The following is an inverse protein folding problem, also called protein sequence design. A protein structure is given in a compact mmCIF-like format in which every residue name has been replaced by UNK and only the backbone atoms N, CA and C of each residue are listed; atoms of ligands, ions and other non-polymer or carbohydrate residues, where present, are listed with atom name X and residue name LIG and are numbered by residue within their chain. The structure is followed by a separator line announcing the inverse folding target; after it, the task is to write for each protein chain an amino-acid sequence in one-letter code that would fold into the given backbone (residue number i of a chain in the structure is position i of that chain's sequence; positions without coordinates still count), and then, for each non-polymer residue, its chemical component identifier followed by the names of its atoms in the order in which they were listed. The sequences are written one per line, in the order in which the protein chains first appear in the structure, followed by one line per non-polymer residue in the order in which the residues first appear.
data_IF_448713980520
#
_entry.id   IF_448713980520
#
_cell.length_a   1.000
_cell.length_b   1.000
_cell.length_c   1.000
_cell.angle_alpha   90.00
_cell.angle_beta   90.00
_cell.angle_gamma   90.00
#
_symmetry.space_group_name_H-M   'P 1'
#
loop_
_entity.id
_entity.type
_entity.pdbx_description
1 polymer ?
#
# COMPACT_ATOMS: atom_id res chain seq x y z
N UNK A 1 6.96 31.28 -8.50
CA UNK A 1 5.89 30.52 -8.12
C UNK A 1 7.14 29.14 -7.39
N UNK A 2 7.07 28.63 -6.19
CA UNK A 2 7.73 27.36 -6.34
C UNK A 2 7.34 26.43 -6.71
N UNK A 3 8.52 25.34 -7.39
CA UNK A 3 7.82 24.16 -7.84
C UNK A 3 7.03 23.25 -6.81
N UNK A 4 5.96 22.33 -7.13
CA UNK A 4 5.29 21.68 -5.58
C UNK A 4 6.50 20.33 -5.95
N UNK A 5 6.78 19.50 -5.51
CA UNK A 5 6.87 18.09 -5.46
C UNK A 5 6.38 17.20 -6.36
N UNK A 6 7.54 16.60 -7.05
CA UNK A 6 6.86 15.48 -8.70
C UNK A 6 5.74 14.55 -7.72
N UNK A 7 4.19 14.84 -8.64
CA UNK A 7 3.04 13.91 -7.61
C UNK A 7 2.32 14.72 -6.72
N UNK A 8 2.20 15.68 -6.17
CA UNK A 8 1.90 16.85 -5.80
C UNK A 8 1.28 17.73 -6.47
N UNK A 9 -0.32 17.75 -6.51
CA UNK A 9 -1.31 18.40 -7.09
C UNK A 9 -2.54 19.12 -6.24
N UNK A 10 -2.43 20.39 -6.08
CA UNK A 10 -3.45 20.96 -5.46
C UNK A 10 -4.80 20.90 -6.40
N UNK A 11 -4.75 20.84 -7.22
CA UNK A 11 -5.90 20.21 -8.28
C UNK A 11 -6.92 18.64 -7.96
N UNK A 12 -6.21 18.21 -7.43
CA UNK A 12 -5.79 16.75 -7.04
C UNK A 12 -6.64 16.38 -5.70
N UNK A 13 -6.44 17.34 -4.70
CA UNK A 13 -7.22 17.62 -3.14
C UNK A 13 -8.64 16.79 -3.01
N UNK A 14 -9.36 17.79 -3.75
CA UNK A 14 -10.74 17.65 -3.85
C UNK A 14 -10.87 16.07 -4.05
N UNK A 15 -10.53 15.76 -4.98
CA UNK A 15 -10.75 14.52 -6.17
C UNK A 15 -10.28 13.59 -5.12
N UNK A 16 -9.23 13.22 -4.73
CA UNK A 16 -8.31 12.21 -3.55
C UNK A 16 -9.41 11.92 -2.70
N UNK A 17 -9.86 12.90 -1.61
CA UNK A 17 -10.93 12.66 -0.61
C UNK A 17 -12.07 12.20 -1.02
N UNK A 18 -12.71 12.72 -2.31
CA UNK A 18 -14.56 12.30 -3.03
C UNK A 18 -13.93 10.46 -3.00
N UNK A 19 -12.57 10.42 -3.23
CA UNK A 19 -12.05 8.84 -3.59
C UNK A 19 -12.06 8.38 -2.25
N UNK A 20 -11.45 9.32 -1.30
CA UNK A 20 -11.12 8.09 -0.10
C UNK A 20 -12.61 7.66 0.52
N UNK A 21 -13.75 8.70 0.55
CA UNK A 21 -14.78 8.71 1.06
C UNK A 21 -15.83 7.69 0.28
N UNK A 22 -14.86 7.20 -0.55
CA UNK A 22 -16.28 6.19 -1.89
C UNK A 22 -17.22 6.99 -2.64
N UNK A 23 -16.90 8.37 -2.64
CA UNK A 23 -18.39 9.50 -3.60
C UNK A 23 -17.25 9.51 -4.81
N UNK A 24 -17.30 8.62 -5.74
CA UNK A 24 -16.42 7.92 -7.13
C UNK A 24 -17.68 8.99 -8.18
N UNK A 25 -18.69 9.08 -7.82
CA UNK A 25 -19.39 10.38 -9.41
C UNK A 25 -18.85 11.64 -8.65
N UNK A 26 -18.69 11.89 -7.65
CA UNK A 26 -17.96 13.39 -7.07
C UNK A 26 -16.60 13.36 -7.66
N UNK A 27 -16.18 12.46 -7.01
CA UNK A 27 -14.72 12.32 -8.09
C UNK A 27 -14.94 13.01 -9.52
N UNK A 28 -16.00 11.79 -10.64
CA UNK A 28 -15.90 12.05 -11.60
C UNK A 28 -16.14 13.48 -12.14
N UNK A 29 -17.18 13.83 -11.46
CA UNK A 29 -17.50 15.21 -11.58
C UNK A 29 -16.43 16.23 -11.49
N UNK A 30 -15.33 16.24 -10.25
CA UNK A 30 -14.58 17.34 -10.71
C UNK A 30 -13.18 17.21 -11.73
N UNK A 31 -13.21 15.84 -11.45
CA UNK A 31 -12.08 15.42 -13.06
C UNK A 31 -12.46 15.96 -14.15
N UNK A 32 -13.66 15.55 -14.41
CA UNK A 32 -14.28 15.99 -15.88
C UNK A 32 -14.48 17.72 -15.44
N UNK A 33 -14.71 18.11 -14.47
CA UNK A 33 -14.78 20.31 -14.86
C UNK A 33 -13.48 20.07 -15.09
N UNK A 34 -12.30 20.33 -14.34
CA UNK A 34 -10.82 19.96 -14.13
C UNK A 34 -10.32 19.67 -16.21
N UNK A 35 -10.79 18.63 -16.57
CA UNK A 35 -10.28 18.44 -17.56
C UNK A 35 -10.88 19.67 -18.99
N UNK A 36 -12.15 19.78 -19.00
CA UNK A 36 -12.78 20.75 -19.47
C UNK A 36 -12.27 22.38 -20.08
N UNK A 37 -11.20 22.22 -18.61
CA UNK A 37 -10.61 24.12 -18.76
C UNK A 37 -8.95 23.88 -19.65
N UNK A 38 -8.85 22.45 -19.35
CA UNK A 38 -7.53 22.49 -20.36
C UNK A 38 -6.54 22.84 -19.86
N UNK A 39 -6.71 23.23 -18.24
CA UNK A 39 -5.25 23.37 -17.65
C UNK A 39 -5.41 22.01 -16.49
N UNK A 40 -5.72 21.04 -16.52
CA UNK A 40 -5.69 20.01 -15.77
C UNK A 40 -4.28 19.61 -15.59
N UNK A 41 -3.68 19.48 -14.53
CA UNK A 41 -2.50 18.76 -14.17
C UNK A 41 -1.98 17.55 -14.28
N UNK A 42 -1.02 17.20 -14.03
CA UNK A 42 -0.62 15.93 -15.11
C UNK A 42 -1.11 14.67 -13.90
N UNK A 43 -1.35 14.95 -12.09
CA UNK A 43 -1.96 14.22 -11.30
C UNK A 43 -3.31 13.80 -11.46
N UNK A 44 -4.25 14.79 -11.91
CA UNK A 44 -5.54 14.87 -12.25
C UNK A 44 -5.64 14.52 -14.16
N UNK A 45 -4.72 14.38 -14.30
CA UNK A 45 -5.01 13.63 -16.20
C UNK A 45 -4.54 12.28 -15.22
N UNK A 46 -3.50 11.38 -14.75
CA UNK A 46 -3.58 10.39 -13.84
C UNK A 46 -4.68 9.74 -13.37
N UNK A 47 -5.20 10.69 -13.09
CA UNK A 47 -6.40 9.66 -11.56
C UNK A 47 -8.03 9.76 -12.97
N UNK A 48 -7.25 10.36 -13.82
CA UNK A 48 -8.60 10.42 -15.27
C UNK A 48 -8.61 9.20 -16.17
N UNK A 49 -7.28 8.96 -16.43
CA UNK A 49 -6.58 7.65 -16.89
C UNK A 49 -6.85 6.18 -16.25
N UNK A 50 -6.49 5.71 -14.97
CA UNK A 50 -6.76 5.09 -14.16
C UNK A 50 -8.26 4.74 -13.72
N UNK A 51 -9.44 6.03 -14.06
CA UNK A 51 -10.38 5.76 -13.71
C UNK A 51 -11.41 5.28 -15.20
N UNK A 52 -11.16 5.48 -16.13
CA UNK A 52 -11.29 5.38 -17.69
C UNK A 52 -10.44 4.09 -18.12
N UNK A 53 -9.07 3.82 -17.69
CA UNK A 53 -8.64 2.76 -17.77
C UNK A 53 -7.90 1.82 -16.32
N UNK A 54 -8.54 1.33 -15.71
CA UNK A 54 -7.74 1.19 -14.54
C UNK A 54 -6.54 -0.32 -15.14
N UNK A 55 -5.47 0.03 -14.11
CA UNK A 55 -4.32 -0.56 -14.03
C UNK A 55 -4.66 -2.05 -14.32
N UNK A 56 -4.89 -3.27 -14.98
CA UNK A 56 -5.12 -4.63 -15.06
C UNK A 56 -4.68 -5.09 -13.85
N UNK A 57 -5.98 -5.29 -12.81
CA UNK A 57 -5.52 -5.87 -11.91
C UNK A 57 -4.80 -6.98 -11.74
N UNK A 58 -3.68 -7.44 -10.99
CA UNK A 58 -2.95 -8.31 -11.40
C UNK A 58 -3.34 -10.13 -11.05
N UNK A 59 -3.79 -10.41 -11.83
CA UNK A 59 -4.40 -11.73 -12.33
C UNK A 59 -3.95 -12.83 -11.74
N UNK A 60 -4.87 -13.03 -10.35
CA UNK A 60 -3.92 -14.32 -9.58
C UNK A 60 -5.06 -14.02 -8.32
N UNK A 61 -5.80 -15.09 -7.49
CA UNK A 61 -6.00 -15.33 -6.11
C UNK A 61 -4.57 -15.35 -5.44
N UNK A 62 -4.63 -14.27 -4.69
CA UNK A 62 -2.68 -14.03 -3.69
C UNK A 62 -2.99 -15.26 -2.64
N UNK A 63 -2.09 -15.79 -3.18
CA UNK A 63 -2.04 -17.21 -2.21
C UNK A 63 -2.25 -16.83 -0.92
N UNK A 64 -3.05 -17.10 -0.30
CA UNK A 64 -3.09 -17.36 1.52
C UNK A 64 -1.53 -17.63 2.05
N UNK A 65 -1.46 -17.17 2.58
CA UNK A 65 0.12 -17.21 3.31
C UNK A 65 0.68 -18.60 4.45
N UNK A 66 1.06 -19.16 4.34
CA UNK A 66 1.09 -20.64 4.56
C UNK A 66 1.38 -20.46 6.27
N UNK A 67 0.81 -21.11 6.85
CA UNK A 67 0.54 -20.91 8.68
C UNK A 67 2.18 -20.60 9.38
N UNK A 68 2.92 -21.56 8.84
CA UNK A 68 4.09 -20.29 9.33
C UNK A 68 4.62 -19.47 9.24
N UNK A 69 3.99 -18.79 7.98
CA UNK A 69 4.71 -17.60 7.71
C UNK A 69 3.85 -16.26 8.53
N UNK A 70 2.66 -16.67 8.90
CA UNK A 70 1.87 -15.80 9.89
C UNK A 70 2.52 -16.07 10.99
N UNK A 71 2.55 -17.56 11.34
CA UNK A 71 3.13 -17.45 12.86
C UNK A 71 4.68 -16.64 13.31
N UNK A 72 5.48 -16.54 11.77
CA UNK A 72 6.60 -16.22 11.79
C UNK A 72 6.52 -14.46 12.30
N UNK A 73 5.68 -13.81 11.39
CA UNK A 73 5.03 -12.54 11.24
C UNK A 73 4.89 -11.96 12.74
N UNK A 74 3.57 -12.73 13.24
CA UNK A 74 3.25 -12.24 14.73
C UNK A 74 4.45 -12.41 15.43
N UNK A 75 5.39 -13.44 15.49
CA UNK A 75 6.20 -13.52 16.86
C UNK A 75 7.19 -12.43 16.51
N UNK A 76 7.68 -12.01 15.11
CA UNK A 76 8.41 -11.21 14.55
C UNK A 76 7.99 -9.83 15.39
N UNK A 77 6.53 -9.91 15.30
CA UNK A 77 6.21 -8.34 16.19
C UNK A 77 6.00 -8.37 17.31
N UNK A 78 5.76 -9.34 17.84
CA UNK A 78 5.85 -9.74 19.39
C UNK A 78 6.81 -9.24 19.79
N UNK A 79 8.39 -9.78 19.65
CA UNK A 79 9.55 -9.55 20.29
C UNK A 79 10.23 -8.47 20.08
N UNK A 80 9.54 -7.36 18.84
CA UNK A 80 10.09 -5.91 18.41
C UNK A 80 9.64 -5.36 19.68
N UNK A 81 8.00 -5.41 19.82
CA UNK A 81 7.13 -4.89 20.78
C UNK A 81 8.06 -5.12 22.28
N UNK A 82 8.30 -6.36 22.68
CA UNK A 82 9.13 -6.52 23.87
C UNK A 82 10.11 -5.87 23.90
N UNK A 83 11.05 -4.81 22.95
CA UNK A 83 12.50 -4.42 22.52
C UNK A 83 12.96 -4.91 22.10
N UNK A 84 13.46 -6.21 21.66
CA UNK A 84 14.19 -7.05 20.76
C UNK A 84 15.26 -6.42 19.44
N UNK A 85 16.21 -6.63 19.14
CA UNK A 85 16.67 -5.94 17.89
C UNK A 85 16.18 -6.53 17.19
N UNK A 86 16.31 -5.55 15.73
CA UNK A 86 15.67 -6.04 14.54
C UNK A 86 16.89 -7.78 14.10
N UNK A 87 18.27 -7.26 14.41
CA UNK A 87 18.90 -8.73 13.32
C UNK A 87 18.65 -10.09 14.91
N UNK A 88 18.44 -9.33 15.76
CA UNK A 88 18.61 -10.73 17.13
C UNK A 88 17.43 -11.53 17.36
N UNK A 89 16.33 -10.47 16.84
CA UNK A 89 14.56 -11.09 16.54
C UNK A 89 14.79 -12.48 15.20
N UNK A 90 15.46 -12.44 14.45
CA UNK A 90 16.05 -12.73 12.86
C UNK A 90 16.76 -14.03 13.22
N UNK A 91 17.89 -13.82 13.90
CA UNK A 91 18.66 -15.06 14.48
C UNK A 91 17.80 -15.84 14.86
N UNK A 92 16.85 -15.59 15.74
CA UNK A 92 16.38 -16.59 16.91
C UNK A 92 14.85 -16.75 16.00
N UNK A 93 14.35 -16.35 15.19
CA UNK A 93 13.18 -16.77 14.50
C UNK A 93 13.74 -18.09 13.87
N UNK A 94 15.18 -17.87 13.03
CA UNK A 94 15.35 -18.65 11.95
C UNK A 94 16.02 -19.66 12.83
N UNK A 95 16.41 -19.61 14.07
CA UNK A 95 17.21 -21.08 14.87
C UNK A 95 15.91 -21.54 15.08
N UNK A 96 14.69 -20.85 15.64
CA UNK A 96 13.70 -21.73 16.18
C UNK A 96 12.46 -22.14 14.56
N UNK A 97 12.49 -21.65 13.79
CA UNK A 97 11.50 -22.04 12.45
C UNK A 97 12.61 -22.96 11.54
N UNK A 98 13.91 -22.94 11.46
CA UNK A 98 14.69 -24.13 10.34
C UNK A 98 15.03 -23.35 9.39
N UNK A 99 14.92 -22.10 9.04
CA UNK A 99 14.73 -21.12 8.23
C UNK A 99 15.97 -20.32 8.03
N UNK A 100 16.34 -20.37 6.97
CA UNK A 100 17.16 -18.52 6.85
C UNK A 100 16.74 -17.41 7.14
N UNK A 101 17.73 -16.36 7.93
CA UNK A 101 16.90 -15.02 7.87
C UNK A 101 16.70 -14.57 6.94
N UNK A 102 16.85 -14.52 5.94
CA UNK A 102 16.61 -14.09 4.29
C UNK A 102 15.25 -14.61 4.14
N UNK A 103 14.52 -15.80 4.34
CA UNK A 103 13.32 -16.21 4.56
C UNK A 103 12.04 -15.73 5.52
N UNK A 104 12.63 -15.51 7.23
CA UNK A 104 12.58 -15.33 7.49
C UNK A 104 12.19 -13.65 7.50
N UNK A 105 12.96 -12.46 6.64
CA UNK A 105 12.57 -11.49 6.17
C UNK A 105 11.77 -11.44 5.12
N UNK A 106 11.61 -12.30 4.43
CA UNK A 106 10.57 -12.51 3.70
C UNK A 106 8.68 -12.72 4.18
N UNK A 107 8.91 -13.62 4.78
CA UNK A 107 7.77 -14.23 5.74
C UNK A 107 6.95 -12.90 6.47
N UNK A 108 7.89 -11.97 6.99
CA UNK A 108 7.57 -11.37 7.33
C UNK A 108 7.21 -9.69 6.97
N UNK A 109 8.06 -10.03 5.64
CA UNK A 109 7.43 -8.39 4.74
C UNK A 109 5.98 -8.62 4.21
N UNK A 110 5.92 -10.55 3.89
CA UNK A 110 4.38 -10.85 3.72
C UNK A 110 3.33 -10.41 4.65
N UNK A 111 3.71 -10.58 5.54
CA UNK A 111 2.73 -10.46 6.50
C UNK A 111 2.11 -9.20 7.03
N UNK A 112 3.50 -8.21 6.59
CA UNK A 112 3.34 -6.50 6.96
C UNK A 112 2.16 -6.43 5.69
N UNK A 113 2.53 -6.54 4.53
CA UNK A 113 1.25 -6.33 3.61
C UNK A 113 0.39 -6.64 3.81
N UNK A 114 0.08 -7.79 4.37
CA UNK A 114 -1.28 -8.33 4.47
C UNK A 114 -1.77 -7.75 6.02
N UNK A 115 -1.27 -7.32 7.07
CA UNK A 115 -1.35 -6.94 7.86
C UNK A 115 -1.88 -5.43 7.47
N UNK A 116 -1.24 -4.72 6.84
CA UNK A 116 -1.84 -3.48 6.40
C UNK A 116 -2.75 -2.82 5.69
N UNK A 117 -2.85 -4.24 4.84
CA UNK A 117 -4.44 -4.43 4.02
C UNK A 117 -5.13 -4.81 4.90
N UNK A 118 -5.10 -5.29 5.75
CA UNK A 118 -6.60 -5.82 6.88
C UNK A 118 -6.76 -4.66 7.82
N UNK A 119 -5.75 -3.65 8.05
CA UNK A 119 -5.60 -2.46 8.90
C UNK A 119 -6.54 -1.92 8.10
N UNK A 120 -6.68 -1.60 6.67
CA UNK A 120 -7.19 0.06 6.22
C UNK A 120 -8.38 -0.51 5.65
N UNK A 121 -9.00 -1.57 6.24
CA UNK A 121 -10.65 -1.28 6.02
C UNK A 121 -11.18 -1.00 7.30
#
# INVERSE_FOLDING_TARGET
MAKLPDGFSVQAIPINAALAEGRTEDAKTAIVELLRTGNADRVVQRLAAEMIRPPKRARGRRQALTRHWIEIGEQFHLLRDEGAKYEDVLRLLSEKFGYSETHVRKAVSEYDEVRAVAGAE
#
